data_IF_986200054059
#
_entry.id   IF_986200054059
#
_cell.length_a   1.000
_cell.length_b   1.000
_cell.length_c   1.000
_cell.angle_alpha   90.00
_cell.angle_beta   90.00
_cell.angle_gamma   90.00
#
_symmetry.space_group_name_H-M   'P 1'
#
loop_
_entity.id
_entity.type
_entity.pdbx_description
1 polymer ?
#
# COMPACT_ATOMS: atom_id res chain seq x y z
N UNK A 1 23.92 22.08 -21.82
CA UNK A 1 23.44 22.28 -19.74
C UNK A 1 23.69 20.93 -18.92
N UNK A 2 22.99 19.59 -19.87
CA UNK A 2 23.06 18.81 -18.87
C UNK A 2 24.16 18.59 -18.33
N UNK A 3 25.56 18.31 -19.27
CA UNK A 3 27.41 18.53 -19.14
C UNK A 3 28.00 19.20 -18.04
N UNK A 4 27.16 20.18 -18.09
CA UNK A 4 27.11 21.47 -16.95
C UNK A 4 26.84 21.32 -15.66
N UNK A 5 25.50 20.67 -15.65
CA UNK A 5 25.09 20.22 -14.34
C UNK A 5 25.73 18.68 -13.68
N UNK A 6 25.93 17.74 -14.67
CA UNK A 6 26.50 16.85 -14.31
C UNK A 6 28.26 17.00 -13.50
N UNK A 7 29.35 18.11 -14.62
CA UNK A 7 29.98 18.75 -14.27
C UNK A 7 30.33 19.38 -12.91
N UNK A 8 29.08 19.98 -12.54
CA UNK A 8 28.69 20.80 -11.47
C UNK A 8 28.50 20.06 -10.21
N UNK A 9 27.37 19.45 -10.23
CA UNK A 9 27.12 18.07 -9.44
C UNK A 9 28.27 16.80 -9.04
N UNK A 10 29.70 17.00 -9.88
CA UNK A 10 30.32 15.46 -9.46
C UNK A 10 32.07 16.55 -9.25
N UNK A 11 31.66 17.61 -9.16
CA UNK A 11 32.80 18.72 -8.84
C UNK A 11 33.31 18.86 -7.08
N UNK A 12 34.24 19.26 -7.26
CA UNK A 12 34.66 19.13 -5.65
C UNK A 12 34.29 20.83 -4.64
N UNK A 13 33.48 21.36 -5.72
CA UNK A 13 33.36 22.12 -5.20
C UNK A 13 32.68 22.99 -3.79
N UNK A 14 31.88 23.95 -2.82
CA UNK A 14 31.90 23.52 -1.72
C UNK A 14 30.36 23.59 -2.40
N UNK A 15 29.45 23.20 -1.17
CA UNK A 15 28.24 23.47 -1.49
C UNK A 15 27.18 24.80 -1.40
N UNK A 16 27.10 25.98 -1.15
CA UNK A 16 27.47 27.39 -1.10
C UNK A 16 26.89 27.89 -2.54
N UNK A 17 28.54 27.29 -2.87
CA UNK A 17 28.86 27.46 -4.40
C UNK A 17 27.87 26.77 -5.56
N UNK A 18 27.74 25.54 -5.34
CA UNK A 18 27.13 24.77 -6.35
C UNK A 18 25.61 24.94 -6.13
N UNK A 19 25.18 25.66 -5.23
CA UNK A 19 23.74 26.26 -5.14
C UNK A 19 23.53 27.39 -5.50
N UNK A 20 24.75 28.26 -5.67
CA UNK A 20 24.32 29.57 -6.34
C UNK A 20 24.57 29.44 -7.92
N UNK A 21 25.70 28.50 -8.58
CA UNK A 21 25.39 28.46 -9.91
C UNK A 21 24.33 27.55 -10.21
N UNK A 22 24.02 26.28 -9.32
CA UNK A 22 23.21 25.98 -10.09
C UNK A 22 20.76 26.99 -9.97
N UNK A 23 21.17 27.96 -9.52
CA UNK A 23 20.26 29.02 -9.28
C UNK A 23 20.05 29.53 -10.42
N UNK A 24 21.64 30.19 -11.33
CA UNK A 24 22.04 30.21 -12.64
C UNK A 24 21.84 29.70 -13.62
N UNK A 25 22.20 28.56 -13.41
CA UNK A 25 21.69 27.39 -14.68
C UNK A 25 19.86 27.28 -14.64
N UNK A 26 19.45 27.36 -13.47
CA UNK A 26 17.96 27.00 -13.60
C UNK A 26 17.26 28.03 -14.43
N UNK A 27 18.09 30.04 -14.16
CA UNK A 27 17.45 30.67 -14.76
C UNK A 27 17.82 30.67 -16.14
N UNK A 28 18.89 29.70 -16.84
CA UNK A 28 19.27 29.92 -18.33
C UNK A 28 18.45 28.65 -18.45
N UNK A 29 17.88 27.47 -18.37
CA UNK A 29 17.31 26.40 -18.14
C UNK A 29 16.20 26.64 -19.03
N UNK A 30 15.62 27.91 -18.14
CA UNK A 30 13.85 28.05 -19.00
C UNK A 30 14.09 29.33 -20.27
N UNK A 31 15.28 29.64 -20.53
CA UNK A 31 15.27 30.06 -22.43
C UNK A 31 15.84 28.66 -23.09
N UNK A 32 15.65 27.20 -22.81
CA UNK A 32 15.89 26.35 -23.62
C UNK A 32 14.42 26.17 -24.80
N UNK A 33 14.74 25.64 -25.71
CA UNK A 33 13.78 25.35 -26.53
C UNK A 33 12.79 24.25 -25.79
N UNK A 34 11.71 23.53 -26.54
CA UNK A 34 11.01 22.08 -26.02
C UNK A 34 11.72 21.03 -25.71
N UNK A 35 12.54 21.16 -27.14
CA UNK A 35 13.05 20.27 -27.31
C UNK A 35 14.53 19.83 -26.33
N UNK A 36 15.19 20.93 -26.10
CA UNK A 36 16.23 20.55 -25.30
C UNK A 36 15.96 20.97 -23.63
N UNK A 37 14.86 21.35 -23.53
CA UNK A 37 14.26 20.78 -22.11
C UNK A 37 13.73 19.68 -21.92
N UNK A 38 12.75 18.86 -23.15
CA UNK A 38 12.67 17.20 -22.97
C UNK A 38 13.65 16.72 -22.58
N UNK A 39 14.84 16.87 -23.03
CA UNK A 39 16.37 15.87 -23.21
C UNK A 39 16.64 16.53 -21.57
N UNK A 40 16.96 17.67 -21.04
CA UNK A 40 16.99 18.23 -20.08
C UNK A 40 16.28 17.55 -18.85
N UNK A 41 14.78 17.42 -19.47
CA UNK A 41 14.36 16.75 -18.14
C UNK A 41 14.00 14.81 -18.18
N UNK A 42 15.16 14.46 -18.92
CA UNK A 42 14.96 13.13 -19.23
C UNK A 42 15.71 13.21 -18.48
N UNK A 43 16.92 13.62 -18.55
CA UNK A 43 18.22 13.19 -17.86
C UNK A 43 18.50 13.84 -16.45
N UNK A 44 17.10 14.29 -16.37
CA UNK A 44 17.12 15.35 -14.41
C UNK A 44 16.24 13.78 -13.67
N UNK A 45 15.16 13.55 -14.44
CA UNK A 45 14.53 12.51 -14.15
C UNK A 45 15.28 11.41 -13.80
N UNK A 46 16.13 11.04 -14.68
CA UNK A 46 17.48 9.67 -13.95
C UNK A 46 17.91 10.16 -12.97
N UNK A 47 18.35 11.45 -12.81
CA UNK A 47 19.31 12.29 -11.55
C UNK A 47 18.36 12.03 -10.62
N UNK A 48 17.29 12.30 -10.45
CA UNK A 48 16.05 12.29 -9.57
C UNK A 48 15.97 10.67 -8.59
N UNK A 49 15.49 9.89 -9.84
CA UNK A 49 15.34 8.84 -9.26
C UNK A 49 16.05 7.50 -9.16
N UNK A 50 17.37 7.72 -9.85
CA UNK A 50 18.51 6.79 -9.25
C UNK A 50 20.15 7.00 -9.41
N UNK A 51 19.79 8.72 -8.54
CA UNK A 51 21.36 9.20 -8.17
C UNK A 51 21.57 8.79 -6.70
N UNK A 52 22.55 8.15 -6.46
CA UNK A 52 23.53 7.68 -5.50
C UNK A 52 23.53 8.57 -4.45
N UNK A 53 23.89 9.75 -5.15
CA UNK A 53 23.70 10.82 -4.04
C UNK A 53 22.82 11.69 -3.90
N UNK A 54 22.56 12.39 -2.44
CA UNK A 54 21.65 13.26 -1.90
C UNK A 54 21.31 14.48 -2.69
N UNK A 55 22.41 14.83 -3.11
CA UNK A 55 22.28 16.01 -3.83
C UNK A 55 21.94 16.05 -5.37
N UNK A 56 22.74 14.69 -5.71
CA UNK A 56 22.20 14.78 -7.22
C UNK A 56 20.79 14.35 -7.77
N UNK A 57 19.95 13.95 -6.60
CA UNK A 57 18.54 13.34 -6.30
C UNK A 57 17.88 14.97 -6.19
N UNK A 58 18.48 16.02 -5.03
CA UNK A 58 17.93 17.05 -5.04
C UNK A 58 17.74 17.98 -6.51
N UNK A 59 19.08 18.29 -7.21
CA UNK A 59 18.99 18.51 -8.35
C UNK A 59 18.31 18.13 -9.37
N UNK A 60 18.19 16.96 -9.62
CA UNK A 60 17.34 16.53 -10.83
C UNK A 60 15.86 16.68 -10.68
N UNK A 61 15.26 16.63 -9.32
CA UNK A 61 13.99 17.16 -8.91
C UNK A 61 13.79 18.75 -9.07
N UNK A 62 14.53 19.30 -8.59
CA UNK A 62 14.46 20.81 -8.89
C UNK A 62 13.90 21.01 -10.20
N UNK A 63 15.22 20.83 -11.21
CA UNK A 63 15.01 21.57 -12.77
C UNK A 63 13.63 20.43 -13.40
N UNK A 64 13.31 19.37 -13.20
CA UNK A 64 12.19 19.16 -13.40
C UNK A 64 11.11 19.47 -12.88
N UNK A 65 10.97 19.60 -11.63
CA UNK A 65 9.73 20.79 -11.34
C UNK A 65 10.04 22.34 -11.90
N UNK A 66 10.98 22.63 -12.16
CA UNK A 66 10.83 24.30 -12.68
C UNK A 66 10.51 24.05 -14.14
N UNK A 67 11.07 23.25 -14.83
CA UNK A 67 11.11 23.00 -16.32
C UNK A 67 9.39 22.72 -16.51
N UNK A 68 9.21 22.29 -16.17
CA UNK A 68 7.41 22.01 -16.09
C UNK A 68 6.39 23.10 -15.85
N UNK A 69 7.04 23.64 -14.38
CA UNK A 69 6.21 24.85 -13.86
C UNK A 69 6.25 26.09 -14.91
N UNK A 70 7.62 26.38 -15.45
CA UNK A 70 7.66 27.14 -16.32
C UNK A 70 7.15 27.19 -17.78
N UNK A 71 6.79 25.73 -18.14
CA UNK A 71 6.46 25.07 -19.70
C UNK A 71 4.84 25.36 -19.99
N UNK A 72 4.50 24.60 -18.16
CA UNK A 72 2.58 24.30 -18.57
C UNK A 72 2.70 23.14 -18.51
N UNK A 73 0.76 22.66 -18.76
CA UNK A 73 0.50 20.95 -19.13
C UNK A 73 0.79 20.55 -20.19
N UNK A 74 0.48 21.61 -21.59
CA UNK A 74 1.01 20.89 -22.63
C UNK A 74 2.54 20.34 -22.77
N UNK A 75 3.88 21.35 -22.65
CA UNK A 75 4.70 20.25 -22.13
C UNK A 75 5.18 19.15 -20.86
N UNK A 76 4.28 19.42 -19.76
CA UNK A 76 3.92 18.00 -18.93
C UNK A 76 3.96 16.74 -20.06
N UNK A 77 2.67 16.80 -20.51
CA UNK A 77 1.88 15.91 -21.39
C UNK A 77 2.30 15.38 -22.64
N UNK A 78 3.44 16.05 -23.08
CA UNK A 78 4.22 15.91 -24.30
C UNK A 78 5.52 15.02 -23.97
N UNK A 79 5.80 15.23 -22.51
CA UNK A 79 6.86 14.70 -21.81
C UNK A 79 6.15 12.94 -21.63
N UNK A 80 5.18 12.83 -21.15
CA UNK A 80 4.30 11.72 -20.32
C UNK A 80 4.42 10.77 -21.45
N UNK A 81 3.65 11.48 -22.98
CA UNK A 81 3.82 10.80 -24.00
C UNK A 81 4.80 10.34 -24.81
N UNK A 82 5.92 11.04 -24.57
CA UNK A 82 7.19 10.90 -25.16
C UNK A 82 7.78 9.27 -24.21
N UNK A 83 7.20 9.80 -23.00
CA UNK A 83 7.82 8.46 -21.33
C UNK A 83 7.43 7.29 -22.22
N UNK A 84 5.60 7.10 -22.48
CA UNK A 84 5.14 6.27 -22.95
C UNK A 84 5.72 5.38 -24.31
N UNK A 85 5.59 6.37 -24.99
CA UNK A 85 6.02 5.42 -25.81
C UNK A 85 7.77 4.79 -26.36
N UNK A 86 8.56 5.29 -25.83
CA UNK A 86 10.18 5.12 -25.03
C UNK A 86 10.05 4.14 -24.05
N UNK A 87 8.64 3.55 -23.00
CA UNK A 87 8.66 2.45 -22.28
C UNK A 87 9.83 3.13 -20.79
N UNK A 88 9.69 4.34 -20.65
CA UNK A 88 10.55 4.95 -19.65
C UNK A 88 10.08 5.69 -18.52
N UNK A 89 10.30 4.44 -17.58
CA UNK A 89 9.41 4.84 -16.15
C UNK A 89 9.68 5.64 -15.97
N UNK A 90 11.48 6.34 -14.92
CA UNK A 90 11.18 7.15 -14.47
C UNK A 90 10.77 8.52 -15.70
N UNK A 91 10.93 8.94 -16.71
CA UNK A 91 10.22 10.08 -17.72
C UNK A 91 9.04 10.25 -17.16
N UNK A 92 8.22 9.30 -17.18
CA UNK A 92 6.65 9.20 -16.79
C UNK A 92 6.66 9.62 -14.85
N UNK A 93 6.87 9.07 -14.09
CA UNK A 93 7.04 8.84 -12.83
C UNK A 93 7.03 10.91 -12.13
N UNK A 94 8.66 11.32 -12.77
CA UNK A 94 9.00 12.52 -12.90
C UNK A 94 8.03 13.81 -12.98
N UNK A 95 7.29 13.14 -14.58
CA UNK A 95 6.03 14.03 -15.01
C UNK A 95 4.90 14.18 -14.34
N UNK A 96 4.34 12.53 -13.77
CA UNK A 96 3.37 12.32 -12.92
C UNK A 96 3.55 13.10 -11.71
N UNK A 97 4.64 12.99 -11.03
CA UNK A 97 4.99 14.00 -9.49
C UNK A 97 5.25 15.17 -9.49
N UNK A 98 5.19 15.76 -10.61
CA UNK A 98 5.08 17.39 -10.66
C UNK A 98 3.85 17.98 -10.84
N UNK A 99 2.75 17.14 -11.16
CA UNK A 99 1.25 17.38 -11.75
C UNK A 99 0.87 17.16 -9.73
N UNK A 100 1.43 16.43 -9.25
CA UNK A 100 1.01 16.34 -7.71
C UNK A 100 1.55 17.42 -6.91
N UNK A 101 2.34 18.43 -7.15
CA UNK A 101 2.88 19.32 -5.85
C UNK A 101 1.66 20.72 -6.09
N UNK A 102 1.44 21.26 -4.82
CA UNK A 102 0.85 21.51 -4.41
C UNK A 102 0.60 23.38 -4.79
N UNK A 103 2.42 23.41 -5.11
CA UNK A 103 2.59 25.26 -5.34
C UNK A 103 2.82 26.46 -6.41
N UNK A 104 2.05 24.95 -7.34
CA UNK A 104 2.31 25.83 -8.55
C UNK A 104 1.24 25.67 -9.75
N UNK A 105 1.59 27.24 -10.62
CA UNK A 105 0.15 27.50 -11.56
C UNK A 105 -0.45 26.18 -12.87
N UNK A 106 0.45 25.50 -12.48
CA UNK A 106 0.53 24.52 -13.16
C UNK A 106 -0.23 23.07 -12.24
N UNK A 107 -0.74 23.15 -11.70
CA UNK A 107 -2.19 22.77 -10.51
C UNK A 107 -2.34 21.13 -11.26
N UNK A 108 -2.80 20.22 -10.29
CA UNK A 108 -3.21 18.74 -11.10
C UNK A 108 -4.83 19.62 -11.15
N UNK A 109 -5.13 20.51 -10.39
CA UNK A 109 -6.46 20.80 -11.42
C UNK A 109 -6.73 21.38 -12.68
N UNK A 110 -5.44 21.57 -13.38
CA UNK A 110 -5.16 21.77 -14.81
C UNK A 110 -5.04 20.60 -15.86
N UNK A 111 -5.62 19.41 -15.35
CA UNK A 111 -5.17 18.01 -15.69
C UNK A 111 -7.08 17.99 -15.99
N UNK A 112 -7.55 17.77 -17.17
CA UNK A 112 -8.60 17.02 -17.83
C UNK A 112 -9.05 15.62 -17.21
N UNK A 113 -10.51 15.60 -17.65
CA UNK A 113 -11.02 14.52 -17.16
C UNK A 113 -10.54 13.22 -18.26
N UNK A 114 -10.34 13.59 -19.47
CA UNK A 114 -9.90 13.17 -20.61
C UNK A 114 -8.31 12.49 -20.64
N UNK A 115 -7.35 13.38 -19.88
CA UNK A 115 -6.40 13.56 -20.03
C UNK A 115 -6.07 12.12 -18.65
N UNK A 116 -6.66 12.10 -17.93
CA UNK A 116 -6.34 11.43 -17.11
C UNK A 116 -7.16 9.67 -17.40
N UNK A 117 -7.89 10.03 -18.29
CA UNK A 117 -8.64 8.41 -18.38
C UNK A 117 -7.42 8.04 -19.35
N UNK A 118 -6.80 8.49 -20.27
CA UNK A 118 -5.93 8.35 -21.54
C UNK A 118 -4.46 7.65 -20.60
N UNK A 119 -4.09 8.73 -19.51
CA UNK A 119 -3.24 8.06 -18.85
C UNK A 119 -3.19 6.70 -17.97
N UNK A 120 -4.51 6.06 -17.72
CA UNK A 120 -4.88 5.74 -16.90
C UNK A 120 -4.82 4.21 -17.92
N UNK A 121 -4.97 4.17 -18.97
CA UNK A 121 -5.64 3.49 -20.22
C UNK A 121 -4.00 3.00 -20.64
N UNK A 122 -3.05 3.86 -21.07
CA UNK A 122 -1.63 3.45 -21.19
C UNK A 122 -0.94 3.27 -20.01
N UNK A 123 -1.01 3.67 -18.89
CA UNK A 123 -0.80 2.47 -17.99
C UNK A 123 -1.20 1.13 -17.55
N UNK A 124 -2.58 0.90 -18.11
CA UNK A 124 -2.86 -0.67 -18.06
C UNK A 124 -2.56 -1.35 -19.11
N UNK A 125 -2.49 -0.88 -20.19
CA UNK A 125 -1.94 -1.38 -21.33
C UNK A 125 -0.85 -1.89 -21.36
N UNK A 126 0.16 -0.83 -20.68
CA UNK A 126 1.61 -1.14 -20.06
C UNK A 126 1.64 -2.49 -19.22
N UNK A 127 1.19 -2.77 -18.57
CA UNK A 127 0.80 -3.97 -17.70
C UNK A 127 0.64 -4.86 -18.09
N UNK A 128 -0.14 -4.75 -19.39
CA UNK A 128 -1.05 -5.91 -19.83
C UNK A 128 0.82 -6.50 -20.57
N UNK A 129 1.08 -5.39 -21.85
CA UNK A 129 2.33 -6.06 -22.22
C UNK A 129 3.43 -6.41 -21.87
N UNK A 130 4.03 -6.09 -20.35
CA UNK A 130 5.05 -6.14 -19.67
C UNK A 130 4.53 -7.44 -18.61
N UNK A 131 3.38 -7.73 -18.30
CA UNK A 131 2.95 -9.08 -17.50
C UNK A 131 3.42 -8.55 -16.20
N UNK A 132 3.28 -7.27 -16.01
CA UNK A 132 3.80 -6.75 -14.48
C UNK A 132 3.72 -5.70 -14.50
N UNK A 133 2.63 -5.30 -13.50
CA UNK A 133 2.33 -3.94 -13.15
C UNK A 133 3.05 -3.28 -12.23
N UNK A 134 3.78 -1.97 -12.46
CA UNK A 134 4.82 -1.03 -11.85
C UNK A 134 3.60 -0.55 -10.88
N UNK A 135 3.50 -1.01 -9.44
CA UNK A 135 2.95 -0.29 -8.65
C UNK A 135 2.95 1.71 -8.23
N UNK A 136 4.52 2.05 -8.69
CA UNK A 136 4.38 2.98 -8.39
C UNK A 136 4.10 3.97 -9.76
N UNK A 137 3.88 3.43 -11.24
CA UNK A 137 3.14 4.21 -12.16
C UNK A 137 1.62 4.32 -11.16
N UNK A 138 0.93 3.09 -11.27
CA UNK A 138 -0.47 3.07 -10.67
C UNK A 138 -1.13 3.67 -9.01
N UNK A 139 0.45 3.16 -8.29
CA UNK A 139 0.18 4.34 -7.20
C UNK A 139 0.04 6.17 -7.46
N UNK A 140 0.85 6.33 -8.26
CA UNK A 140 1.23 7.97 -8.39
C UNK A 140 -0.86 8.70 -9.49
N UNK A 141 -0.63 7.67 -10.54
CA UNK A 141 -1.98 8.07 -10.74
C UNK A 141 -3.52 7.97 -10.42
N UNK A 142 -3.87 6.80 -9.09
CA UNK A 142 -4.63 7.04 -8.23
C UNK A 142 -4.61 7.76 -7.67
N UNK A 143 -3.51 8.24 -6.65
CA UNK A 143 -3.26 9.50 -5.94
C UNK A 143 -3.35 10.70 -7.23
N UNK A 144 -3.22 11.27 -8.15
CA UNK A 144 -3.46 11.90 -8.79
C UNK A 144 -5.08 11.93 -8.94
N UNK A 145 -5.55 11.00 -9.58
CA UNK A 145 -7.09 10.78 -9.71
C UNK A 145 -7.69 11.75 -8.53
N UNK A 146 -7.43 11.18 -7.21
CA UNK A 146 -8.07 11.66 -5.79
C UNK A 146 -7.73 13.06 -5.63
N UNK A 147 -6.11 13.16 -5.55
CA UNK A 147 -5.88 14.52 -5.49
C UNK A 147 -6.32 15.90 -6.49
N UNK A 148 -6.66 15.09 -7.72
CA UNK A 148 -7.36 16.98 -8.73
C UNK A 148 -9.05 16.24 -8.39
N UNK A 149 -9.51 15.40 -6.94
CA UNK A 149 -10.97 15.86 -7.22
C UNK A 149 -11.58 15.04 -8.73
N UNK A 150 -10.96 14.13 -9.26
CA UNK A 150 -11.33 13.87 -10.53
C UNK A 150 -11.80 12.37 -10.40
N UNK A 151 -12.14 11.64 -9.30
CA UNK A 151 -13.15 10.75 -9.17
C UNK A 151 -14.26 10.53 -9.13
N UNK A 152 -14.96 11.63 -8.75
CA UNK A 152 -16.53 11.88 -8.27
C UNK A 152 -16.75 12.05 -10.17
N UNK A 153 -16.05 13.28 -11.09
CA UNK A 153 -16.59 13.42 -11.96
C UNK A 153 -16.27 11.67 -13.41
N UNK A 154 -15.31 11.22 -12.94
CA UNK A 154 -15.03 9.80 -13.55
C UNK A 154 -16.10 9.06 -13.25
N UNK A 155 -16.36 9.00 -12.35
CA UNK A 155 -17.77 7.74 -11.49
C UNK A 155 -18.93 8.22 -11.90
N UNK A 156 -19.45 9.75 -12.12
CA UNK A 156 -20.56 9.79 -12.76
C UNK A 156 -20.84 10.67 -13.82
N UNK A 157 -19.87 11.08 -14.26
CA UNK A 157 -19.74 11.49 -15.57
C UNK A 157 -19.54 10.86 -17.16
N UNK A 158 -18.38 9.57 -16.39
CA UNK A 158 -17.76 9.20 -17.39
C UNK A 158 -18.39 7.72 -18.00
N UNK A 159 -19.40 7.15 -17.55
CA UNK A 159 -20.32 6.36 -18.16
C UNK A 159 -19.73 4.75 -17.66
N UNK A 160 -20.39 4.00 -19.03
CA UNK A 160 -19.64 2.18 -18.74
C UNK A 160 -18.13 2.10 -19.01
N UNK A 161 -17.80 2.81 -19.76
CA UNK A 161 -16.37 2.28 -20.47
C UNK A 161 -15.91 3.20 -19.18
N UNK A 162 -15.87 4.56 -18.18
CA UNK A 162 -15.14 4.79 -16.98
C UNK A 162 -14.74 4.06 -16.47
N UNK A 163 -16.34 3.09 -16.09
CA UNK A 163 -16.47 2.06 -15.14
C UNK A 163 -15.41 0.83 -15.01
N UNK A 164 -15.40 0.77 -16.11
CA UNK A 164 -14.70 -0.59 -16.53
C UNK A 164 -13.04 -0.80 -16.45
N UNK A 165 -13.30 1.41 -17.15
CA UNK A 165 -11.23 0.97 -16.71
C UNK A 165 -10.73 1.09 -15.53
N UNK A 166 -12.03 1.89 -14.46
CA UNK A 166 -11.44 1.61 -13.08
C UNK A 166 -11.35 0.76 -12.54
N UNK A 167 -12.24 -0.46 -12.84
CA UNK A 167 -12.33 -1.46 -12.50
C UNK A 167 -10.93 -2.23 -12.85
N UNK A 168 -10.38 -2.60 -14.26
CA UNK A 168 -9.40 -2.46 -14.64
C UNK A 168 -8.52 -2.02 -13.97
N UNK A 169 -8.28 -0.93 -13.22
CA UNK A 169 -6.88 -0.05 -13.15
C UNK A 169 -7.10 -1.12 -11.34
N UNK A 170 -8.34 -0.68 -10.91
CA UNK A 170 -7.99 -0.94 -9.30
C UNK A 170 -7.77 -2.32 -9.25
N UNK A 171 -8.19 -3.68 -9.95
CA UNK A 171 -7.58 -5.04 -10.57
C UNK A 171 -5.74 -4.60 -10.56
N UNK A 172 -5.44 -4.18 -11.98
CA UNK A 172 -3.79 -3.58 -11.53
C UNK A 172 -3.41 -3.33 -10.60
N UNK A 173 -3.78 -2.27 -9.52
CA UNK A 173 -3.31 -1.86 -8.49
C UNK A 173 -3.43 -3.26 -7.76
N UNK A 174 -3.99 -3.72 -7.03
CA UNK A 174 -3.99 -5.21 -6.22
C UNK A 174 -3.12 -6.38 -6.28
N UNK A 175 -3.26 -6.50 -7.59
CA UNK A 175 -2.13 -7.25 -8.13
C UNK A 175 -0.60 -6.88 -7.59
N UNK A 176 -0.59 -5.58 -8.11
CA UNK A 176 0.91 -5.33 -8.01
C UNK A 176 1.28 -4.48 -6.39
N UNK A 177 -0.13 -4.41 -5.69
CA UNK A 177 -0.07 -4.38 -4.26
C UNK A 177 0.56 -5.80 -3.74
N UNK A 178 -0.13 -7.19 -4.29
CA UNK A 178 0.48 -8.42 -3.82
C UNK A 178 1.63 -8.72 -3.96
N UNK A 179 2.13 -8.54 -5.18
CA UNK A 179 3.48 -8.90 -5.50
C UNK A 179 4.70 -8.08 -4.74
N UNK A 180 4.21 -6.75 -4.49
CA UNK A 180 5.23 -5.75 -3.67
C UNK A 180 6.26 -6.74 -2.75
N UNK A 181 7.68 -6.42 -3.27
CA UNK A 181 8.40 -7.23 -1.86
C UNK A 181 9.11 -5.60 -1.52
N UNK A 182 8.57 -4.96 -0.50
CA UNK A 182 10.03 -4.15 -0.01
C UNK A 182 11.25 -4.89 -0.25
N UNK A 183 12.22 -4.01 -0.90
CA UNK A 183 13.54 -4.69 -0.73
C UNK A 183 14.63 -4.87 0.29
N UNK A 184 15.04 -5.87 1.03
CA UNK A 184 15.29 -5.30 2.26
C UNK A 184 16.37 -4.54 2.27
N UNK A 185 16.75 -3.66 1.54
CA UNK A 185 17.78 -2.60 1.63
C UNK A 185 17.79 -1.49 0.47
N UNK A 186 17.18 -1.49 0.07
CA UNK A 186 17.14 -0.57 -0.87
C UNK A 186 16.64 0.86 -0.75
N UNK A 187 17.66 2.03 -0.63
CA UNK A 187 16.96 3.22 -0.65
C UNK A 187 16.01 4.52 -1.53
N UNK A 188 15.59 3.24 -2.12
CA UNK A 188 14.09 3.76 -3.06
C UNK A 188 12.92 4.61 -2.28
N UNK A 189 13.86 5.63 -1.69
CA UNK A 189 12.42 6.63 -1.14
C UNK A 189 12.63 7.27 -2.11
N UNK A 190 12.11 7.57 -3.64
CA UNK A 190 11.83 8.18 -4.56
C UNK A 190 10.41 9.07 -3.44
N UNK A 191 11.45 10.63 -3.73
CA UNK A 191 11.24 11.18 -2.34
C UNK A 191 10.29 11.91 -1.29
N UNK A 192 10.26 12.38 -0.26
CA UNK A 192 11.62 11.65 0.72
C UNK A 192 11.06 11.69 2.33
N UNK A 193 12.51 11.28 1.98
CA UNK A 193 13.18 11.00 3.68
C UNK A 193 13.80 12.34 3.97
N UNK A 194 14.34 12.81 4.91
CA UNK A 194 14.15 12.61 6.53
C UNK A 194 14.31 14.20 6.79
N UNK A 195 13.23 14.23 8.34
CA UNK A 195 11.92 14.11 8.64
C UNK A 195 10.41 14.38 8.14
N UNK A 196 9.82 13.46 8.04
CA UNK A 196 8.54 13.57 7.25
C UNK A 196 7.42 14.57 8.13
N UNK A 197 7.77 15.91 7.79
CA UNK A 197 6.84 16.92 8.83
C UNK A 197 5.09 16.73 7.68
N UNK A 198 4.62 16.40 8.48
CA UNK A 198 2.77 16.23 8.06
C UNK A 198 2.67 17.20 7.49
N UNK A 199 3.28 18.47 7.19
CA UNK A 199 2.96 19.87 6.15
C UNK A 199 3.02 19.57 4.93
N UNK A 200 4.09 18.64 4.43
CA UNK A 200 4.59 18.02 3.14
C UNK A 200 3.71 17.38 2.19
N UNK A 201 2.26 16.92 2.90
CA UNK A 201 1.42 15.86 1.91
C UNK A 201 0.35 16.46 3.03
N UNK A 202 -0.50 17.47 2.68
CA UNK A 202 -2.22 17.56 3.22
C UNK A 202 -2.52 16.69 2.81
N UNK A 203 -2.76 15.87 1.78
CA UNK A 203 -3.56 15.23 0.98
C UNK A 203 -3.49 13.75 1.73
N UNK A 204 -2.70 13.24 2.24
CA UNK A 204 -2.13 11.74 3.12
C UNK A 204 -2.80 11.80 3.95
N UNK A 205 -3.55 11.08 4.44
CA UNK A 205 -4.31 10.70 5.94
C UNK A 205 -3.16 10.20 6.77
N UNK A 206 -2.78 11.29 7.93
CA UNK A 206 -1.83 10.94 9.29
C UNK A 206 -2.08 9.24 9.93
N UNK A 207 -3.33 8.79 10.16
CA UNK A 207 -3.55 7.72 10.53
C UNK A 207 -3.11 6.57 9.25
N UNK A 208 -3.25 6.61 8.16
CA UNK A 208 -2.40 5.61 7.13
C UNK A 208 -1.11 5.29 7.27
N UNK A 209 -0.48 6.20 7.50
CA UNK A 209 0.86 6.65 7.32
C UNK A 209 1.17 5.63 8.38
N UNK A 210 0.58 5.82 9.51
CA UNK A 210 1.19 5.40 11.02
C UNK A 210 1.05 3.55 10.81
N UNK A 211 -0.40 3.52 10.33
CA UNK A 211 -1.22 2.19 10.15
C UNK A 211 -0.03 1.52 9.02
N UNK A 212 0.45 2.18 8.11
CA UNK A 212 1.72 1.64 7.04
C UNK A 212 2.94 1.10 7.56
N UNK A 213 3.46 2.29 8.51
CA UNK A 213 4.69 1.65 9.46
C UNK A 213 4.64 0.80 10.48
N UNK A 214 3.52 0.76 11.20
CA UNK A 214 3.14 -0.02 12.10
C UNK A 214 2.77 -2.06 11.21
N UNK A 215 2.85 -2.09 10.21
CA UNK A 215 2.79 -3.10 9.37
C UNK A 215 4.14 -3.72 8.19
N UNK A 216 5.31 -2.99 8.83
CA UNK A 216 6.80 -2.71 7.74
C UNK A 216 6.37 -2.10 6.75
N UNK A 217 5.22 -1.50 6.02
CA UNK A 217 5.25 -1.15 4.69
C UNK A 217 5.29 0.66 4.59
N UNK A 218 5.56 1.40 5.62
CA UNK A 218 5.35 2.78 5.87
C UNK A 218 6.80 3.73 5.44
N UNK A 219 7.64 2.84 4.74
CA UNK A 219 9.12 3.34 4.10
C UNK A 219 8.54 3.20 2.76
N UNK A 220 7.22 2.67 1.96
CA UNK A 220 7.11 2.72 0.23
C UNK A 220 6.15 4.01 0.51
N UNK A 221 6.35 4.94 -0.25
CA UNK A 221 5.12 6.07 -0.37
C UNK A 221 4.42 5.70 -1.05
N UNK A 222 4.80 5.14 -2.65
CA UNK A 222 3.68 4.45 -3.80
C UNK A 222 2.85 2.96 -2.78
N UNK A 223 3.10 2.63 -1.86
CA UNK A 223 2.21 1.68 -0.95
C UNK A 223 0.95 2.55 -0.34
N UNK A 224 1.48 3.71 0.28
CA UNK A 224 0.89 4.76 0.92
C UNK A 224 -0.37 5.67 -0.08
N UNK A 225 -0.39 5.71 -1.11
CA UNK A 225 -0.82 6.38 -2.39
C UNK A 225 -1.57 5.29 -2.79
N UNK A 226 -1.33 4.58 -3.26
CA UNK A 226 -2.25 3.34 -3.44
C UNK A 226 -3.13 2.98 -2.96
N UNK A 227 -2.82 3.27 -1.30
CA UNK A 227 -3.88 2.77 -0.28
C UNK A 227 -4.50 3.88 -0.20
N UNK A 228 -4.38 5.32 -0.42
CA UNK A 228 -5.91 6.57 -0.43
C UNK A 228 -6.14 6.22 -1.15
N UNK A 229 -5.94 6.04 -2.89
CA UNK A 229 -6.72 5.85 -3.79
C UNK A 229 -8.03 4.60 -3.41
N UNK A 230 -7.42 3.68 -3.23
CA UNK A 230 -8.58 2.75 -2.53
C UNK A 230 -9.33 3.08 -1.46
N UNK A 231 -8.59 3.77 -0.65
CA UNK A 231 -9.82 4.39 0.82
C UNK A 231 -10.91 5.37 0.24
N UNK A 232 -10.65 6.33 -0.94
CA UNK A 232 -11.60 6.82 -1.45
C UNK A 232 -12.16 6.52 -2.23
N UNK A 233 -12.28 5.56 -3.00
CA UNK A 233 -13.01 4.71 -3.90
C UNK A 233 -14.01 3.87 -3.35
N UNK A 234 -13.59 3.54 -1.70
CA UNK A 234 -14.65 2.60 -0.94
C UNK A 234 -15.33 3.74 -0.27
N UNK A 235 -14.70 5.29 -0.16
CA UNK A 235 -15.74 6.23 0.52
C UNK A 235 -16.66 6.54 0.23
N UNK A 236 -16.28 6.59 -1.39
CA UNK A 236 -17.64 6.69 -2.82
C UNK A 236 -19.08 6.12 -2.70
N UNK A 237 -19.87 7.14 -2.38
CA UNK A 237 -21.43 6.98 -2.06
C UNK A 237 -21.85 5.78 -3.64
N UNK A 238 -21.58 6.38 -4.83
CA UNK A 238 -21.86 5.28 -5.74
C UNK A 238 -20.77 4.28 -6.01
N UNK A 239 -19.81 3.65 -5.45
CA UNK A 239 -18.45 2.95 -6.03
C UNK A 239 -18.89 2.08 -5.25
N UNK A 240 -18.69 2.69 -3.69
CA UNK A 240 -18.65 1.53 -2.61
C UNK A 240 -18.85 0.20 -2.52
N UNK A 241 -20.50 -0.21 -2.54
CA UNK A 241 -20.97 -1.09 -2.00
C UNK A 241 -21.04 -2.34 -3.81
N UNK A 242 -20.84 -1.73 -5.10
CA UNK A 242 -20.20 -2.41 -6.16
C UNK A 242 -18.92 -2.57 -6.22
N UNK A 243 -18.18 -1.56 -5.81
CA UNK A 243 -16.83 -2.34 -5.35
C UNK A 243 -16.10 -2.60 -4.64
N UNK A 244 -16.86 -3.10 -3.57
CA UNK A 244 -16.43 -3.75 -2.09
C UNK A 244 -16.66 -5.03 -2.53
N UNK A 245 -17.54 -5.83 -3.32
CA UNK A 245 -17.57 -7.33 -4.00
C UNK A 245 -16.65 -7.49 -4.69
N UNK A 246 -16.02 -6.44 -5.65
CA UNK A 246 -14.98 -6.51 -6.69
C UNK A 246 -13.64 -6.77 -5.58
N UNK A 247 -13.29 -5.90 -5.00
CA UNK A 247 -12.51 -5.75 -3.84
C UNK A 247 -11.80 -7.07 -3.27
N UNK A 248 -13.48 -6.96 -2.71
CA UNK A 248 -12.77 -8.74 -2.13
C UNK A 248 -13.02 -9.71 -3.04
N UNK A 249 -13.58 -9.90 -3.62
CA UNK A 249 -13.48 -11.39 -4.75
C UNK A 249 -11.91 -11.02 -5.04
N UNK A 250 -11.27 -10.13 -6.27
CA UNK A 250 -9.92 -10.15 -6.37
C UNK A 250 -8.98 -10.08 -5.41
N UNK A 251 -8.86 -9.54 -3.83
CA UNK A 251 -8.30 -9.51 -2.96
C UNK A 251 -8.20 -11.00 -2.82
N UNK A 252 -9.30 -11.82 -2.06
CA UNK A 252 -9.06 -13.20 -1.74
C UNK A 252 -8.45 -13.97 -2.99
N UNK A 253 -8.69 -13.96 -3.81
CA UNK A 253 -8.45 -14.54 -5.08
C UNK A 253 -6.62 -14.33 -5.37
N UNK A 254 -5.65 -13.36 -4.79
CA UNK A 254 -4.64 -13.42 -4.57
C UNK A 254 -4.05 -14.02 -3.07
N UNK A 255 -4.59 -14.08 -2.06
CA UNK A 255 -4.67 -14.92 -1.18
C UNK A 255 -4.91 -16.48 -1.02
N UNK A 256 -5.61 -16.61 -2.15
CA UNK A 256 -6.41 -18.26 -2.32
C UNK A 256 -5.54 -18.77 -3.65
N UNK A 257 -5.24 -17.71 -4.60
CA UNK A 257 -4.36 -18.71 -6.01
C UNK A 257 -2.76 -18.31 -6.32
N UNK A 258 -2.34 -17.83 -5.59
CA UNK A 258 -0.91 -17.16 -5.63
C UNK A 258 0.09 -18.41 -4.80
N UNK A 259 0.83 -18.87 -5.66
CA UNK A 259 2.02 -19.69 -5.33
C UNK A 259 2.83 -19.06 -4.42
N UNK A 260 2.79 -18.07 -4.46
CA UNK A 260 3.61 -17.19 -3.29
C UNK A 260 2.72 -16.73 -2.34
N UNK A 261 3.18 -16.48 -1.12
CA UNK A 261 2.40 -15.22 0.16
C UNK A 261 2.28 -14.15 -0.61
N UNK A 262 1.31 -13.54 -0.81
CA UNK A 262 1.10 -11.90 -0.64
C UNK A 262 2.05 -11.15 0.01
N UNK A 263 2.00 -10.17 -0.19
CA UNK A 263 2.56 -9.16 0.42
C UNK A 263 2.00 -8.57 1.27
N UNK A 264 2.37 -7.65 2.65
CA UNK A 264 1.75 -7.29 3.58
C UNK A 264 1.21 -6.34 3.58
N UNK A 265 1.81 -5.35 2.16
CA UNK A 265 1.00 -4.37 1.88
C UNK A 265 -0.07 -4.64 0.90
N UNK A 266 -0.74 -6.10 0.57
CA UNK A 266 -2.06 -6.33 0.35
C UNK A 266 -2.94 -6.50 1.62
N UNK A 267 -2.47 -6.75 2.46
CA UNK A 267 -2.92 -7.02 4.06
C UNK A 267 -3.55 -5.44 4.71
N UNK A 268 -2.50 -4.20 4.05
CA UNK A 268 -2.95 -2.74 4.51
C UNK A 268 -4.43 -2.63 4.16
N UNK A 269 -4.99 -3.09 2.52
CA UNK A 269 -6.17 -3.30 1.87
C UNK A 269 -7.09 -3.37 2.96
N UNK A 270 -7.54 -4.89 3.38
CA UNK A 270 -8.24 -5.13 4.53
C UNK A 270 -8.03 -4.68 5.94
N UNK A 271 -7.19 -3.96 6.19
CA UNK A 271 -7.04 -3.14 7.50
C UNK A 271 -7.47 -2.09 7.04
N UNK A 272 -8.09 -0.84 5.73
CA UNK A 272 -8.55 0.20 5.58
C UNK A 272 -9.83 0.17 5.52
N UNK A 273 -10.44 -1.08 5.07
CA UNK A 273 -11.98 -1.24 4.72
C UNK A 273 -12.97 -1.21 5.87
N UNK A 274 -13.79 -0.20 5.73
CA UNK A 274 -14.97 0.03 6.40
C UNK A 274 -15.76 -1.09 7.18
N UNK A 275 -16.12 -0.80 8.67
CA UNK A 275 -16.38 -2.64 9.08
C UNK A 275 -17.89 -2.59 8.52
N UNK A 276 -18.61 -1.80 8.32
CA UNK A 276 -20.12 -1.78 7.63
C UNK A 276 -19.53 -2.81 6.20
N UNK A 277 -19.11 -2.33 5.79
CA UNK A 277 -18.53 -3.40 4.56
C UNK A 277 -17.93 -4.45 5.33
N UNK A 278 -17.44 -4.88 6.16
CA UNK A 278 -16.68 -6.32 6.56
C UNK A 278 -18.00 -7.18 6.72
N UNK A 279 -18.93 -6.57 7.51
CA UNK A 279 -20.17 -7.27 8.30
C UNK A 279 -20.94 -8.06 6.58
N UNK A 280 -20.79 -7.05 5.68
CA UNK A 280 -21.57 -7.48 4.66
C UNK A 280 -20.50 -8.73 3.52
N UNK A 281 -19.40 -9.03 4.59
CA UNK A 281 -17.96 -9.59 3.74
C UNK A 281 -18.39 -11.12 4.38
N UNK A 282 -19.00 -11.27 5.01
CA UNK A 282 -19.39 -12.99 5.78
C UNK A 282 -20.64 -13.35 4.78
N UNK A 283 -21.58 -12.69 4.67
CA UNK A 283 -22.96 -13.47 3.45
C UNK A 283 -22.19 -13.92 2.09
N UNK A 284 -21.46 -12.43 1.74
CA UNK A 284 -20.58 -12.96 0.33
C UNK A 284 -19.40 -14.31 0.52
N UNK A 285 -18.49 -13.97 1.24
CA UNK A 285 -17.76 -15.62 1.58
C UNK A 285 -18.67 -16.65 1.42
N UNK A 286 -19.64 -16.89 1.98
CA UNK A 286 -20.65 -18.06 1.81
C UNK A 286 -21.37 -18.61 0.58
N UNK A 287 -21.06 -17.41 -0.24
CA UNK A 287 -21.25 -17.26 -1.84
C UNK A 287 -20.57 -17.60 -2.94
N UNK A 288 -19.03 -17.29 -2.36
CA UNK A 288 -18.12 -17.29 -3.42
C UNK A 288 -18.08 -18.52 -4.38
N UNK A 289 -17.95 -18.86 -5.51
CA UNK A 289 -17.26 -20.03 -5.81
C UNK A 289 -15.89 -20.26 -5.93
N UNK A 290 -15.62 -21.31 -4.17
CA UNK A 290 -14.23 -21.69 -4.36
C UNK A 290 -14.03 -22.93 -3.62
N UNK A 291 -13.23 -23.72 -3.29
CA UNK A 291 -13.30 -24.70 -3.01
C UNK A 291 -12.23 -24.61 -1.51
N UNK A 292 -12.69 -25.71 -0.73
CA UNK A 292 -11.89 -25.93 0.77
C UNK A 292 -10.11 -25.20 0.68
N UNK A 293 -8.92 -25.86 -0.14
CA UNK A 293 -8.17 -25.92 0.17
C UNK A 293 -7.71 -24.13 -0.29
N UNK A 294 -8.31 -23.58 -1.58
CA UNK A 294 -8.37 -22.15 -1.50
C UNK A 294 -8.44 -21.11 -0.36
N UNK A 295 -9.46 -21.84 0.30
CA UNK A 295 -9.80 -21.09 1.78
C UNK A 295 -8.96 -21.38 2.83
N UNK A 296 -8.59 -22.71 2.88
CA UNK A 296 -7.47 -22.75 4.04
C UNK A 296 -6.25 -22.26 3.52
N UNK A 297 -5.49 -22.03 2.47
CA UNK A 297 -4.48 -21.24 1.96
C UNK A 297 -4.50 -19.71 2.38
N UNK A 298 -5.78 -19.18 2.35
CA UNK A 298 -6.36 -18.04 2.55
C UNK A 298 -5.70 -17.82 3.95
N UNK A 299 -6.50 -18.25 4.81
CA UNK A 299 -6.67 -18.33 6.25
C UNK A 299 -5.16 -18.87 6.67
N UNK A 300 -4.38 -19.45 6.65
CA UNK A 300 -3.25 -19.94 6.55
C UNK A 300 -2.35 -18.59 6.70
N UNK A 301 -2.53 -17.83 5.39
CA UNK A 301 -1.62 -16.34 5.17
C UNK A 301 -2.27 -15.48 6.10
N UNK A 302 -3.37 -15.45 6.10
CA UNK A 302 -3.72 -13.99 7.14
C UNK A 302 -3.74 -14.29 8.41
N UNK A 303 -3.46 -15.65 8.77
CA UNK A 303 -3.48 -15.50 10.52
C UNK A 303 -2.17 -15.71 10.73
N UNK A 304 -0.83 -15.86 9.34
CA UNK A 304 0.34 -15.89 10.15
C UNK A 304 0.97 -13.87 10.05
N UNK A 305 -0.04 -13.31 9.62
CA UNK A 305 0.40 -11.91 9.95
C UNK A 305 -0.06 -11.94 11.62
N UNK A 306 0.43 -10.06 11.90
CA UNK A 306 0.14 -9.61 13.43
C UNK A 306 -1.22 -9.75 13.16
N UNK A 307 -1.69 -10.10 14.54
CA UNK A 307 -2.95 -9.75 14.42
C UNK A 307 -3.27 -8.03 15.37
N UNK A 308 -3.96 -7.76 13.94
CA UNK A 308 -4.58 -6.10 14.03
C UNK A 308 -6.04 -6.85 13.91
N UNK A 309 -7.09 -5.38 15.09
CA UNK A 309 -8.28 -5.45 15.04
C UNK A 309 -9.08 -5.55 13.55
N UNK A 310 -8.62 -4.85 13.03
CA UNK A 310 -9.45 -4.94 11.27
C UNK A 310 -8.63 -6.19 10.91
N UNK A 311 -7.99 -6.89 10.64
CA UNK A 311 -7.80 -8.07 10.28
C UNK A 311 -7.98 -9.33 10.78
N UNK A 312 -8.46 -9.38 12.43
CA UNK A 312 -9.03 -10.11 13.02
C UNK A 312 -10.46 -10.32 12.82
N UNK A 313 -11.26 -8.87 12.17
CA UNK A 313 -12.69 -9.62 12.03
C UNK A 313 -12.84 -9.76 10.22
N UNK A 314 -11.77 -9.78 9.57
CA UNK A 314 -11.42 -10.19 8.04
C UNK A 314 -11.86 -12.08 8.11
N UNK A 315 -10.81 -12.25 9.04
CA UNK A 315 -10.38 -13.76 9.63
C UNK A 315 -11.99 -14.43 10.15
N UNK A 316 -12.43 -13.78 11.19
CA UNK A 316 -13.83 -13.77 11.92
C UNK A 316 -14.79 -14.33 10.79
N UNK A 317 -15.02 -13.20 9.71
CA UNK A 317 -16.05 -12.84 8.42
C UNK A 317 -15.53 -14.25 8.12
N UNK A 318 -14.19 -14.52 7.39
CA UNK A 318 -14.42 -16.03 6.83
C UNK A 318 -14.51 -17.03 7.70
N UNK A 319 -14.38 -17.22 8.85
CA UNK A 319 -14.98 -18.40 9.80
C UNK A 319 -16.51 -18.35 9.68
N UNK A 320 -17.10 -17.14 9.41
CA UNK A 320 -18.79 -17.76 9.85
C UNK A 320 -19.30 -17.95 8.40
N UNK A 321 -18.24 -17.61 6.99
CA UNK A 321 -18.29 -17.90 5.28
C UNK A 321 -18.33 -19.31 5.69
N UNK A 322 -17.08 -20.30 6.37
CA UNK A 322 -16.87 -21.69 6.24
C UNK A 322 -18.18 -22.02 6.91
N UNK A 323 -18.40 -21.86 8.26
CA UNK A 323 -19.98 -22.39 8.85
C UNK A 323 -20.65 -22.25 8.37
N UNK A 324 -21.07 -21.18 7.47
CA UNK A 324 -22.44 -21.85 6.40
C UNK A 324 -22.06 -22.26 5.82
N UNK A 325 -20.99 -22.70 5.23
CA UNK A 325 -20.76 -23.87 4.31
C UNK A 325 -20.75 -25.48 4.82
N UNK A 326 -20.70 -25.42 6.10
CA UNK A 326 -20.40 -26.83 6.32
C UNK A 326 -19.01 -27.22 6.19
N UNK A 327 -17.85 -26.01 6.59
CA UNK A 327 -16.80 -26.33 6.55
C UNK A 327 -16.18 -26.41 7.77
N UNK A 328 -16.45 -26.61 8.71
CA UNK A 328 -15.84 -26.80 10.32
C UNK A 328 -14.40 -26.88 10.01
N UNK A 329 -13.90 -27.88 9.41
CA UNK A 329 -12.61 -28.59 9.18
C UNK A 329 -11.76 -27.34 8.86
N UNK A 330 -11.98 -26.79 8.19
CA UNK A 330 -10.95 -25.79 7.10
C UNK A 330 -10.75 -24.72 8.51
N UNK A 331 -11.77 -24.08 9.15
CA UNK A 331 -11.45 -23.64 10.48
C UNK A 331 -10.86 -24.17 11.52
N UNK A 332 -11.25 -25.73 11.98
CA UNK A 332 -10.14 -25.80 13.13
C UNK A 332 -8.62 -26.32 12.95
N UNK A 333 -8.56 -26.34 11.43
CA UNK A 333 -7.64 -26.81 10.96
C UNK A 333 -5.96 -25.60 10.95
N UNK A 334 -6.56 -23.94 10.32
CA UNK A 334 -6.31 -23.10 10.60
C UNK A 334 -5.71 -22.44 11.72
N UNK A 335 -6.65 -22.92 12.85
CA UNK A 335 -6.28 -22.45 14.26
C UNK A 335 -5.45 -23.73 14.80
N UNK A 336 -5.32 -24.97 14.48
CA UNK A 336 -4.23 -25.46 15.18
C UNK A 336 -2.93 -25.09 14.87
N UNK A 337 -2.74 -24.89 13.32
CA UNK A 337 -1.73 -24.25 12.59
C UNK A 337 -1.30 -23.27 13.08
N UNK A 338 -2.10 -21.86 13.82
CA UNK A 338 -1.94 -20.47 13.66
C UNK A 338 -1.92 -20.86 15.72
N UNK A 339 -2.52 -21.60 16.00
CA UNK A 339 -2.76 -21.65 17.78
C UNK A 339 -1.53 -21.02 18.66
N UNK A 340 -0.09 -21.26 18.57
CA UNK A 340 0.96 -20.99 19.15
C UNK A 340 0.95 -19.02 18.94
N UNK A 341 0.55 -18.82 17.87
CA UNK A 341 1.05 -17.37 17.29
C UNK A 341 -0.68 -16.40 18.49
N UNK A 342 -1.74 -17.17 18.38
CA UNK A 342 -2.70 -16.69 18.94
C UNK A 342 -2.86 -16.60 20.33
N UNK A 343 -2.19 -17.54 20.70
CA UNK A 343 -2.49 -17.78 22.31
C UNK A 343 -0.90 -17.12 22.88
N UNK A 344 0.10 -17.05 22.35
CA UNK A 344 1.11 -15.77 22.28
C UNK A 344 0.46 -14.23 22.30
N UNK A 345 -0.51 -13.81 21.35
CA UNK A 345 -1.80 -12.65 21.19
C UNK A 345 -2.71 -12.37 22.35
N UNK A 346 -2.65 -13.58 23.37
CA UNK A 346 -3.51 -13.14 24.53
C UNK A 346 -2.66 -12.52 25.43
N UNK A 347 -1.60 -13.05 25.23
CA UNK A 347 -0.83 -12.88 26.26
C UNK A 347 -0.60 -11.27 26.74
N UNK A 348 -0.60 -10.84 25.44
CA UNK A 348 0.44 -9.36 25.34
C UNK A 348 -1.22 -8.35 25.18
N UNK A 349 -1.26 -7.08 26.66
CA UNK A 349 -2.37 -6.37 26.11
C UNK A 349 -2.80 -5.87 25.00
N UNK A 350 -1.77 -5.48 24.13
CA UNK A 350 -2.04 -4.30 23.35
C UNK A 350 -2.83 -5.20 21.99
N UNK A 351 -2.48 -7.01 21.85
CA UNK A 351 -3.17 -8.07 21.06
C UNK A 351 -4.14 -8.69 21.49
N UNK A 352 -4.02 -8.84 22.66
CA UNK A 352 -5.17 -9.74 23.57
C UNK A 352 -7.03 -9.78 22.38
N UNK A 353 -7.38 -8.68 22.64
CA UNK A 353 -8.48 -7.84 22.46
C UNK A 353 -8.73 -8.45 20.82
N UNK A 354 -7.46 -8.65 19.75
CA UNK A 354 -7.44 -9.07 18.22
C UNK A 354 -7.47 -10.42 17.86
N UNK A 355 -6.85 -11.52 19.28
CA UNK A 355 -6.74 -13.03 19.27
C UNK A 355 -8.58 -13.13 20.07
N UNK A 356 -8.42 -12.44 20.77
CA UNK A 356 -10.03 -13.24 20.99
C UNK A 356 -11.59 -12.71 19.79
N UNK A 357 -11.54 -11.62 19.26
CA UNK A 357 -11.84 -11.23 18.40
C UNK A 357 -11.63 -12.50 16.66
N UNK A 358 -10.89 -13.37 16.91
CA UNK A 358 -10.15 -14.67 15.87
C UNK A 358 -10.99 -15.65 16.72
N UNK A 359 -10.61 -15.94 17.89
CA UNK A 359 -11.27 -17.46 18.68
C UNK A 359 -12.45 -17.05 19.14
N UNK A 360 -13.29 -16.24 19.31
CA UNK A 360 -14.71 -16.41 19.64
C UNK A 360 -15.66 -16.57 18.75
N UNK A 361 -15.70 -16.22 16.84
CA UNK A 361 -16.07 -16.62 15.94
C UNK A 361 -15.96 -18.07 15.86
N UNK A 362 -14.73 -18.42 16.11
CA UNK A 362 -14.45 -19.96 15.36
C UNK A 362 -14.81 -20.81 16.51
N UNK A 363 -14.63 -20.22 18.26
CA UNK A 363 -15.01 -21.63 19.03
C UNK A 363 -17.13 -21.17 19.19
N UNK A 364 -17.12 -20.37 18.87
CA UNK A 364 -18.81 -19.82 19.10
C UNK A 364 -19.71 -20.37 17.14
N UNK A 365 -18.60 -21.14 16.53
CA UNK A 365 -19.38 -21.00 15.04
C UNK A 365 -20.19 -22.17 15.19
N UNK A 366 -21.27 -22.36 14.36
CA UNK A 366 -22.26 -23.52 14.11
C UNK A 366 -21.44 -24.63 13.91
N UNK A 367 -21.60 -25.96 14.46
CA UNK A 367 -20.47 -27.28 14.21
C UNK A 367 -18.67 -26.96 14.89
N UNK A 368 -19.14 -26.05 15.72
CA UNK A 368 -17.82 -26.06 16.59
C UNK A 368 -17.85 -27.24 17.48
N UNK A 369 -16.88 -28.08 17.98
CA UNK A 369 -17.06 -29.02 18.65
C UNK A 369 -15.73 -29.24 19.18
N UNK A 370 -15.97 -29.92 21.21
CA UNK A 370 -14.54 -29.92 21.47
C UNK A 370 -13.32 -30.79 20.86
N UNK A 371 -14.05 -31.63 20.14
CA UNK A 371 -12.81 -32.22 19.39
C UNK A 371 -11.92 -32.21 18.60
N UNK A 372 -12.54 -30.92 17.85
CA UNK A 372 -12.06 -30.55 16.50
C UNK A 372 -11.21 -29.43 17.09
N UNK A 373 -11.23 -28.58 18.20
CA UNK A 373 -10.30 -27.64 18.77
C UNK A 373 -9.49 -28.15 20.16
N UNK A 374 -9.72 -29.51 20.35
CA UNK A 374 -9.10 -30.47 21.67
C UNK A 374 -7.39 -29.91 21.37
N UNK A 375 -6.71 -29.46 20.27
CA UNK A 375 -5.31 -29.00 20.00
C UNK A 375 -4.91 -28.12 20.71
N UNK A 376 -6.27 -27.03 20.44
CA UNK A 376 -5.84 -25.38 20.95
C UNK A 376 -5.93 -25.92 22.39
N UNK A 377 -7.24 -26.30 22.92
CA UNK A 377 -7.51 -26.36 24.34
C UNK A 377 -6.42 -26.73 25.49
N UNK A 378 -5.86 -28.08 24.81
CA UNK A 378 -4.67 -28.35 25.09
C UNK A 378 -3.27 -27.60 25.79
N UNK A 379 -3.33 -26.94 24.46
CA UNK A 379 -2.06 -25.38 24.20
C UNK A 379 -2.56 -24.56 25.59
N UNK A 380 -3.61 -24.06 25.17
CA UNK A 380 -4.26 -23.10 26.16
C UNK A 380 -4.29 -23.62 28.22
N UNK A 381 -4.64 -24.68 27.93
CA UNK A 381 -4.36 -25.08 29.56
C UNK A 381 -2.94 -25.29 29.89
N UNK A 382 -1.34 -25.56 29.11
CA UNK A 382 -0.65 -25.13 29.78
C UNK A 382 0.11 -24.22 29.97
N UNK A 383 -0.37 -23.29 28.92
CA UNK A 383 0.25 -21.89 29.04
C UNK A 383 -0.93 -21.31 30.30
N UNK A 384 -2.32 -21.13 30.74
CA UNK A 384 -2.31 -20.65 31.91
C UNK A 384 -1.72 -21.90 33.15
N UNK A 385 -1.32 -23.02 33.03
CA UNK A 385 -0.40 -23.49 34.38
C UNK A 385 0.70 -22.97 34.46
N UNK A 386 1.95 -22.32 33.48
CA UNK A 386 3.11 -21.87 33.14
C UNK A 386 2.50 -20.33 33.97
N UNK A 387 1.60 -19.68 33.57
CA UNK A 387 1.24 -18.37 33.94
C UNK A 387 0.83 -18.62 35.46
N UNK A 388 0.49 -19.34 36.10
CA UNK A 388 -0.21 -19.94 37.57
C UNK A 388 0.96 -19.94 38.27
N UNK A 389 2.26 -21.44 37.76
CA UNK A 389 3.91 -21.03 38.12
C UNK A 389 4.33 -20.03 38.77
N UNK A 390 4.29 -19.14 37.10
CA UNK A 390 5.05 -17.72 37.73
C UNK A 390 4.28 -16.44 38.64
N UNK A 391 3.14 -17.01 38.87
CA UNK A 391 2.26 -16.07 39.85
C UNK A 391 2.45 -16.73 41.24
N UNK A 392 3.35 -17.86 41.50
CA UNK A 392 3.63 -17.76 42.88
C UNK A 392 4.80 -16.63 43.46
N UNK A 393 4.03 -16.28 44.59
CA UNK A 393 5.38 -15.00 45.51
C UNK A 393 6.47 -16.25 45.74
N UNK A 394 7.72 -15.83 45.42
CA UNK A 394 9.02 -16.27 46.12
C UNK A 394 8.83 -16.57 47.72
N UNK A 395 8.02 -17.59 48.30
CA UNK A 395 7.52 -17.73 49.78
C UNK A 395 8.75 -18.80 50.19
N UNK A 396 9.93 -18.93 49.86
CA UNK A 396 10.60 -19.42 50.10
C UNK A 396 12.18 -18.88 50.76
N UNK A 397 11.99 -17.39 51.05
CA UNK A 397 13.14 -16.45 51.84
C UNK A 397 12.89 -16.33 52.76
N UNK A 398 12.35 -17.15 54.16
CA UNK A 398 12.31 -16.42 55.29
C UNK A 398 12.02 -18.09 56.12
N UNK A 399 13.42 -18.79 55.98
CA UNK A 399 14.16 -20.09 57.06
C UNK A 399 15.29 -19.80 57.06
N UNK A 400 15.50 -19.08 57.50
CA UNK A 400 16.96 -18.60 58.46
C UNK A 400 17.15 -17.89 59.02
N UNK A 401 16.61 -18.02 60.69
CA UNK A 401 17.19 -17.66 61.76
C UNK A 401 16.98 -18.36 63.00
N UNK A 402 17.57 -19.33 63.26
CA UNK A 402 18.20 -20.48 64.07
C UNK A 402 17.98 -19.50 65.62
N UNK A 403 17.20 -19.87 66.36
CA UNK A 403 17.40 -19.73 68.39
C UNK A 403 19.00 -20.58 68.31
N UNK A 404 20.06 -19.66 69.14
CA UNK A 404 20.80 -20.09 70.24
C UNK A 404 21.27 -18.56 71.18
#
# INVERSE_FOLDING_TARGET
>A
METIFNGLIESDHPLETKKLVLEHLMKAASRLTDQDAKLLTRSASCWSMQGLESLRREVGREIVFRLHRDRGPAFLWSVLEEGWQSRRLPDMLAALHVLLLPSSNTSIWTVSLEQMIEAMAMALQQAEEDREASLELLAVLGHALVASCRLNPLVEEGGEEASDLLLRFTRAMLLALSSHRTPASAPHVLFPPSPLLDEDWPFIPRDLMQQARALGAGESLCVVRALTYLRCLWEHPQAGEGFLSYIMKHTMSCYMTSDQPPSCALSLVLCLCPQDLVDKAADYFSTLECDQSQVSSALDRLLRLAPSPPLTRWVGALFLGCYKRGWTRVVSDALASSSLQLLAALRDPLTSSSALDVLAPALLGDGASYDNFSPLFDRLARMLEEEAINLEPDNTASSSSSSS
#
